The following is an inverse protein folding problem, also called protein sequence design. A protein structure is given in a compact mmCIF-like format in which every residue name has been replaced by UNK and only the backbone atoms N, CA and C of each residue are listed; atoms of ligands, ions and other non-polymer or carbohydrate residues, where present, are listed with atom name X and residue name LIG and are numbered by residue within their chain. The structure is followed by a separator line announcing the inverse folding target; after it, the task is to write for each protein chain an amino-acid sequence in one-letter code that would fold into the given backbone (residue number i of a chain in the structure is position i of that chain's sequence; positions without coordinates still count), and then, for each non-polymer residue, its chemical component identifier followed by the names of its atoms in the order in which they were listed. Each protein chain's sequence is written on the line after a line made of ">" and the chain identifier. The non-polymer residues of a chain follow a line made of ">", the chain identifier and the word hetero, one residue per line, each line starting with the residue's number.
data_IF_282858765792
#
_entry.id   IF_282858765792
#
_cell.length_a   1.000
_cell.length_b   1.000
_cell.length_c   1.000
_cell.angle_alpha   90.00
_cell.angle_beta   90.00
_cell.angle_gamma   90.00
#
_symmetry.space_group_name_H-M   'P 1'
#
loop_
_entity.id
_entity.type
_entity.pdbx_description
1 polymer ?
#
# COMPACT_ATOMS: atom_id res chain seq x y z
N UNK A 1 9.08 4.42 -53.37
CA UNK A 1 8.68 3.18 -52.18
C UNK A 1 8.86 3.75 -51.02
N UNK A 2 7.62 3.86 -50.29
CA UNK A 2 7.43 3.97 -48.71
C UNK A 2 7.03 3.44 -47.60
N UNK A 3 7.93 3.20 -46.87
CA UNK A 3 7.85 3.25 -45.62
C UNK A 3 6.93 1.61 -44.99
N UNK A 4 7.90 0.49 -44.98
CA UNK A 4 7.31 -0.62 -44.09
C UNK A 4 7.74 -0.25 -42.48
N UNK A 5 6.46 0.31 -42.00
CA UNK A 5 6.74 0.65 -40.18
C UNK A 5 5.34 -0.20 -39.84
N UNK A 6 5.41 -0.83 -38.53
CA UNK A 6 4.32 -1.35 -37.66
C UNK A 6 4.05 -2.83 -37.88
N UNK A 7 4.81 -3.89 -37.43
CA UNK A 7 4.52 -4.92 -36.96
C UNK A 7 5.11 -5.29 -35.30
N UNK A 8 4.57 -4.41 -35.01
CA UNK A 8 5.20 -4.48 -33.00
C UNK A 8 4.05 -4.61 -32.78
N UNK A 9 3.36 -5.97 -32.76
CA UNK A 9 2.02 -6.59 -32.09
C UNK A 9 2.61 -6.60 -30.82
N UNK A 10 1.84 -5.57 -29.86
CA UNK A 10 1.69 -5.72 -28.28
C UNK A 10 1.93 -7.08 -28.09
N UNK A 11 2.86 -7.55 -27.26
CA UNK A 11 3.10 -8.62 -26.14
C UNK A 11 2.36 -8.46 -24.92
N UNK A 12 0.56 -8.78 -25.05
CA UNK A 12 -0.43 -7.89 -24.06
C UNK A 12 -0.29 -9.27 -22.85
N UNK A 13 0.46 -8.84 -22.10
CA UNK A 13 0.25 -10.15 -20.90
C UNK A 13 -0.77 -9.14 -20.03
N UNK A 14 -1.76 -10.15 -19.35
CA UNK A 14 -3.09 -9.99 -18.66
C UNK A 14 -2.42 -8.99 -17.99
N UNK A 15 -4.07 -8.09 -18.44
CA UNK A 15 -4.07 -6.83 -18.32
C UNK A 15 -4.29 -7.18 -16.15
N UNK A 16 -4.24 -5.83 -16.22
CA UNK A 16 -3.82 -5.70 -14.55
C UNK A 16 -5.07 -5.54 -13.72
N UNK A 17 -5.21 -5.99 -12.86
CA UNK A 17 -6.70 -5.81 -11.52
C UNK A 17 -7.09 -4.54 -11.47
N UNK A 18 -7.87 -3.79 -11.12
CA UNK A 18 -8.32 -2.41 -10.48
C UNK A 18 -8.83 -2.75 -9.42
N UNK A 19 -8.26 -1.98 -8.20
CA UNK A 19 -8.71 -2.16 -6.93
C UNK A 19 -9.19 -0.93 -6.02
N UNK A 20 -10.25 -1.15 -5.81
CA UNK A 20 -10.52 0.09 -4.73
C UNK A 20 -10.42 -0.68 -3.10
N UNK A 21 -9.44 0.09 -2.30
CA UNK A 21 -9.75 0.13 -0.51
C UNK A 21 -10.18 0.56 0.10
N UNK A 22 -11.46 0.09 0.52
CA UNK A 22 -12.21 1.45 1.01
C UNK A 22 -11.95 0.58 2.87
N UNK A 23 -12.01 1.66 3.55
CA UNK A 23 -11.85 1.67 4.97
C UNK A 23 -13.67 1.47 5.46
N UNK A 24 -14.40 0.50 6.26
CA UNK A 24 -15.74 0.48 6.60
C UNK A 24 -16.07 1.96 7.34
N UNK A 25 -17.46 2.00 6.96
CA UNK A 25 -18.23 2.92 7.27
C UNK A 25 -18.32 3.33 9.37
N UNK A 26 -18.48 4.51 9.71
CA UNK A 26 -18.97 4.79 11.23
C UNK A 26 -19.33 3.65 11.94
N UNK A 27 -19.08 3.38 13.22
CA UNK A 27 -19.15 2.54 13.65
C UNK A 27 -19.96 2.72 14.88
N UNK A 28 -21.34 1.77 15.43
CA UNK A 28 -22.07 2.14 16.62
C UNK A 28 -21.10 2.31 17.79
N UNK A 29 -19.85 2.34 18.37
CA UNK A 29 -19.15 2.47 19.92
C UNK A 29 -19.04 4.02 19.09
N UNK A 30 -18.65 4.68 18.22
CA UNK A 30 -18.70 5.79 18.14
C UNK A 30 -19.89 6.31 18.33
N UNK A 31 -20.75 6.53 18.42
CA UNK A 31 -22.45 7.02 18.84
C UNK A 31 -22.97 6.55 20.50
N UNK A 32 -22.35 5.39 20.84
CA UNK A 32 -23.02 4.71 21.72
C UNK A 32 -21.64 4.12 22.62
N UNK A 33 -21.40 5.60 23.77
CA UNK A 33 -20.34 5.04 24.69
C UNK A 33 -20.59 3.63 25.54
N UNK A 34 -21.76 3.29 25.86
CA UNK A 34 -22.17 2.08 26.80
C UNK A 34 -21.86 1.06 25.73
N UNK A 35 -21.58 0.55 24.29
CA UNK A 35 -21.60 -0.32 23.45
C UNK A 35 -20.18 -1.23 23.95
N UNK A 36 -19.34 -1.10 24.27
CA UNK A 36 -18.16 -1.62 24.88
C UNK A 36 -18.27 -2.89 26.42
N UNK A 37 -19.46 -1.75 26.77
CA UNK A 37 -20.05 -2.81 28.07
C UNK A 37 -20.78 -4.13 28.00
N UNK A 38 -21.71 -3.63 27.03
CA UNK A 38 -23.13 -4.43 26.60
C UNK A 38 -22.51 -5.86 25.58
N UNK A 39 -22.13 -5.36 24.64
CA UNK A 39 -21.30 -6.33 23.09
C UNK A 39 -21.38 -7.71 23.34
N UNK A 40 -21.55 -8.40 23.10
CA UNK A 40 -20.90 -9.99 23.13
C UNK A 40 -19.38 -10.26 22.81
N UNK A 41 -19.13 -9.36 21.01
CA UNK A 41 -17.86 -8.59 20.94
C UNK A 41 -17.89 -8.05 20.47
N UNK A 42 -17.30 -6.97 21.35
CA UNK A 42 -17.14 -5.44 21.36
C UNK A 42 -15.82 -5.26 20.52
N UNK A 43 -15.42 -6.02 20.02
CA UNK A 43 -14.58 -5.27 19.11
C UNK A 43 -15.60 -5.39 17.75
N UNK A 44 -16.16 -6.11 17.43
CA UNK A 44 -17.14 -6.50 15.68
C UNK A 44 -18.08 -5.74 16.62
N UNK A 45 -18.03 -4.10 15.93
CA UNK A 45 -18.65 -3.36 16.45
C UNK A 45 -19.90 -3.34 15.15
N UNK A 46 -20.96 -3.22 15.32
CA UNK A 46 -21.44 -3.01 13.37
C UNK A 46 -21.42 -1.27 13.47
N UNK A 47 -21.72 -1.18 12.15
CA UNK A 47 -22.46 0.00 11.25
C UNK A 47 -23.30 0.88 12.27
N UNK A 48 -23.43 2.25 12.93
CA UNK A 48 -24.55 3.14 13.29
C UNK A 48 -25.43 3.33 11.87
N UNK A 49 -26.98 3.73 12.82
CA UNK A 49 -27.88 4.05 11.48
C UNK A 49 -27.38 4.72 10.65
N UNK A 50 -26.86 5.79 10.90
CA UNK A 50 -26.76 6.82 9.73
C UNK A 50 -25.22 6.41 9.02
N UNK A 51 -25.56 6.51 7.99
CA UNK A 51 -24.09 5.64 7.06
C UNK A 51 -23.88 6.59 5.80
N UNK A 52 -23.97 7.90 6.08
CA UNK A 52 -24.41 8.86 4.73
C UNK A 52 -22.83 8.96 4.38
N UNK A 53 -22.09 9.01 4.77
CA UNK A 53 -20.66 8.63 4.02
C UNK A 53 -20.68 7.47 3.36
N UNK A 54 -21.10 6.81 3.29
CA UNK A 54 -21.55 5.33 2.55
C UNK A 54 -21.73 5.50 1.40
N UNK A 55 -22.38 6.26 1.28
CA UNK A 55 -23.85 7.00 0.41
C UNK A 55 -22.76 7.66 -0.76
N UNK A 56 -22.04 8.52 0.06
CA UNK A 56 -21.24 9.71 -0.60
C UNK A 56 -19.98 8.96 -1.34
N UNK A 57 -18.93 8.04 -0.51
CA UNK A 57 -18.27 7.05 -0.99
C UNK A 57 -18.60 6.39 -2.20
N UNK A 58 -19.96 6.10 -2.47
CA UNK A 58 -20.25 5.01 -3.54
C UNK A 58 -21.29 6.02 -4.78
N UNK A 59 -21.16 7.57 -4.56
CA UNK A 59 -21.48 8.27 -5.50
C UNK A 59 -20.18 8.75 -6.12
N UNK A 60 -19.17 8.88 -5.60
CA UNK A 60 -18.20 9.10 -6.26
C UNK A 60 -17.55 7.85 -6.99
N UNK A 61 -17.58 6.71 -6.55
CA UNK A 61 -17.50 5.52 -7.02
C UNK A 61 -18.13 5.42 -8.68
N UNK A 62 -19.34 5.96 -8.71
CA UNK A 62 -20.11 5.92 -9.50
C UNK A 62 -19.89 6.87 -10.90
N UNK A 63 -19.52 8.16 -10.46
CA UNK A 63 -19.31 9.24 -11.12
C UNK A 63 -18.05 8.85 -12.06
N UNK A 64 -17.24 8.37 -10.54
CA UNK A 64 -15.79 7.85 -11.51
C UNK A 64 -16.32 6.35 -12.61
N UNK A 65 -17.48 6.19 -13.01
CA UNK A 65 -18.09 4.95 -13.76
C UNK A 65 -17.88 3.61 -13.26
N UNK A 66 -17.21 3.62 -12.04
CA UNK A 66 -16.74 2.37 -11.08
C UNK A 66 -18.19 1.16 -11.36
N UNK A 67 -17.42 0.04 -11.34
CA UNK A 67 -18.26 -1.15 -11.45
C UNK A 67 -17.38 -2.29 -11.27
N UNK A 68 -17.80 -3.44 -10.20
CA UNK A 68 -17.03 -4.17 -9.52
C UNK A 68 -17.29 -5.66 -10.06
N UNK A 69 -16.28 -6.69 -10.03
CA UNK A 69 -17.00 -8.01 -10.44
C UNK A 69 -16.44 -8.92 -9.53
N UNK A 70 -15.95 -8.45 -8.14
CA UNK A 70 -15.99 -9.08 -7.23
C UNK A 70 -14.97 -8.04 -6.25
N UNK A 71 -15.96 -8.67 -4.60
CA UNK A 71 -15.95 -8.02 -3.94
C UNK A 71 -15.29 -8.52 -2.38
N UNK A 72 -14.10 -8.18 -1.94
CA UNK A 72 -13.47 -9.09 -0.84
C UNK A 72 -14.03 -7.89 0.31
N UNK A 73 -14.38 -8.86 1.48
CA UNK A 73 -14.34 -7.92 2.70
C UNK A 73 -14.10 -8.62 4.22
N UNK A 74 -13.11 -7.83 4.82
CA UNK A 74 -13.04 -7.77 6.40
C UNK A 74 -14.28 -8.67 7.11
N UNK A 75 -13.62 -9.56 7.73
CA UNK A 75 -15.04 -10.44 8.58
C UNK A 75 -15.39 -9.76 9.36
N UNK A 76 -15.36 -8.59 9.78
CA UNK A 76 -15.62 -7.76 10.62
C UNK A 76 -16.73 -7.07 10.57
N UNK A 77 -18.28 -7.16 11.13
CA UNK A 77 -19.70 -6.81 10.91
C UNK A 77 -19.49 -5.64 10.03
N UNK A 78 -18.84 -4.91 10.77
CA UNK A 78 -19.15 -2.97 9.72
C UNK A 78 -18.57 -3.27 8.55
N UNK A 79 -17.28 -3.64 8.21
CA UNK A 79 -17.19 -4.30 6.79
C UNK A 79 -18.14 -4.59 5.95
N UNK A 80 -18.99 -6.12 6.28
CA UNK A 80 -19.81 -6.71 5.66
C UNK A 80 -20.74 -5.87 5.57
N UNK A 81 -21.08 -5.11 6.51
CA UNK A 81 -22.41 -4.02 6.21
C UNK A 81 -22.28 -3.44 5.27
N UNK A 82 -20.74 -2.58 5.25
CA UNK A 82 -20.15 -1.55 4.15
C UNK A 82 -20.79 -2.04 3.13
N UNK A 83 -19.85 -3.20 2.74
CA UNK A 83 -19.99 -3.76 1.45
C UNK A 83 -21.02 -4.27 1.04
N UNK A 84 -22.00 -4.19 1.82
CA UNK A 84 -23.76 -4.40 1.15
C UNK A 84 -24.41 -3.24 1.14
N UNK A 85 -24.23 -2.39 1.98
CA UNK A 85 -24.46 -0.72 1.57
C UNK A 85 -23.84 -0.12 0.47
N UNK A 86 -22.33 -0.50 0.05
CA UNK A 86 -21.76 0.12 -1.14
C UNK A 86 -22.34 -0.54 -2.30
N UNK A 87 -22.39 -1.93 -1.98
CA UNK A 87 -23.13 -2.53 -3.50
C UNK A 87 -25.03 -1.96 -3.84
N UNK A 88 -25.13 -1.86 -2.46
CA UNK A 88 -26.83 -1.45 -3.19
C UNK A 88 -26.69 -0.21 -3.87
N UNK A 89 -26.14 0.76 -3.24
CA UNK A 89 -25.99 2.34 -3.67
C UNK A 89 -25.13 2.41 -4.89
N UNK A 90 -24.61 1.12 -5.12
CA UNK A 90 -23.64 1.05 -6.79
C UNK A 90 -24.85 0.45 -7.59
N UNK A 91 -26.04 -0.36 -7.40
CA UNK A 91 -27.06 -0.78 -8.00
C UNK A 91 -26.66 -2.92 -8.58
N UNK A 92 -25.24 -2.53 -8.23
CA UNK A 92 -24.40 -4.26 -8.34
C UNK A 92 -24.40 -5.16 -7.41
N UNK A 93 -25.99 -5.59 -7.05
CA UNK A 93 -26.17 -6.66 -6.23
C UNK A 93 -25.93 -8.07 -6.00
N UNK A 94 -25.42 -8.34 -7.73
CA UNK A 94 -25.59 -9.77 -8.05
C UNK A 94 -23.91 -10.02 -8.39
N UNK A 95 -22.68 -9.54 -7.47
CA UNK A 95 -21.34 -9.48 -7.21
C UNK A 95 -20.77 -10.28 -6.35
N UNK A 96 -20.00 -11.83 -6.88
CA UNK A 96 -19.72 -12.75 -5.49
C UNK A 96 -18.88 -11.75 -4.57
N UNK A 97 -19.09 -11.91 -3.13
CA UNK A 97 -19.03 -11.40 -2.22
C UNK A 97 -18.21 -12.81 -1.44
N UNK A 98 -16.84 -12.28 -0.84
CA UNK A 98 -15.68 -13.01 -0.47
C UNK A 98 -15.14 -12.70 0.94
N UNK A 99 -15.22 -13.19 1.77
CA UNK A 99 -14.51 -12.99 3.38
C UNK A 99 -13.27 -13.46 3.65
N UNK A 100 -12.26 -12.49 3.91
CA UNK A 100 -10.74 -12.96 3.62
C UNK A 100 -10.61 -12.63 4.90
N UNK A 101 -10.66 -13.81 6.09
CA UNK A 101 -9.77 -13.44 7.16
C UNK A 101 -8.30 -12.35 7.27
N UNK A 102 -7.63 -12.61 6.73
CA UNK A 102 -6.34 -11.51 6.37
C UNK A 102 -6.63 -10.27 5.97
N UNK A 103 -7.74 -9.62 6.14
CA UNK A 103 -8.55 -8.60 5.83
C UNK A 103 -9.21 -7.88 7.16
N UNK A 104 -8.48 -8.59 7.82
CA UNK A 104 -9.10 -8.59 9.70
C UNK A 104 -8.19 -7.22 10.19
N UNK A 105 -9.04 -6.35 11.02
CA UNK A 105 -8.28 -5.61 11.59
C UNK A 105 -7.21 -5.82 12.29
N UNK A 106 -6.44 -5.45 12.88
CA UNK A 106 -5.05 -4.65 13.65
C UNK A 106 -5.33 -5.97 14.60
N UNK A 107 -5.19 -7.12 15.11
CA UNK A 107 -5.29 -7.73 16.26
C UNK A 107 -4.05 -7.20 17.25
N UNK A 108 -4.45 -6.36 17.34
CA UNK A 108 -3.26 -5.00 18.67
C UNK A 108 -3.99 -5.47 19.84
N UNK A 109 -3.75 -6.06 21.41
CA UNK A 109 -4.45 -5.56 22.69
C UNK A 109 -5.07 -4.57 22.73
N UNK A 110 -4.52 -3.37 22.22
CA UNK A 110 -5.27 -1.70 22.23
C UNK A 110 -6.27 -1.39 21.87
N UNK A 111 -5.94 -2.02 20.61
CA UNK A 111 -7.27 -1.64 19.68
C UNK A 111 -8.64 -2.61 20.40
N UNK A 112 -8.45 -4.14 19.93
CA UNK A 112 -8.95 -5.04 20.49
C UNK A 112 -9.84 -4.88 22.26
N UNK A 113 -9.20 -4.77 22.78
CA UNK A 113 -9.50 -4.74 24.72
C UNK A 113 -8.91 -3.40 25.11
N UNK A 114 -8.70 -2.13 24.14
CA UNK A 114 -8.39 -1.06 25.36
C UNK A 114 -7.36 -1.35 26.47
N UNK A 115 -5.68 -2.56 25.85
CA UNK A 115 -5.56 -2.80 27.36
C UNK A 115 -4.02 -2.96 26.45
N UNK A 116 -2.75 -3.09 27.13
CA UNK A 116 -1.55 -3.17 26.62
C UNK A 116 -1.25 -4.48 26.70
N UNK A 117 -2.06 -5.34 27.34
CA UNK A 117 -1.92 -7.13 27.46
C UNK A 117 -3.03 -7.76 27.53
N UNK A 118 -3.55 -8.44 26.69
CA UNK A 118 -4.80 -9.11 26.89
C UNK A 118 -4.67 -10.07 27.57
N UNK A 119 -5.88 -10.45 28.59
CA UNK A 119 -6.26 -11.49 30.09
C UNK A 119 -6.48 -12.47 28.80
N UNK A 120 -5.96 -13.61 29.95
CA UNK A 120 -6.19 -15.01 29.47
C UNK A 120 -7.88 -15.07 29.05
N UNK A 121 -8.99 -14.55 29.59
CA UNK A 121 -10.28 -14.32 29.36
C UNK A 121 -10.49 -13.86 27.87
N UNK A 122 -9.74 -12.77 27.83
CA UNK A 122 -9.82 -11.48 26.67
C UNK A 122 -9.24 -12.59 25.45
N UNK A 123 -8.45 -13.56 25.27
CA UNK A 123 -7.44 -14.25 24.57
C UNK A 123 -8.64 -15.52 24.46
N UNK A 124 -9.46 -15.96 25.27
CA UNK A 124 -10.11 -16.92 25.18
C UNK A 124 -11.50 -16.37 24.29
N UNK A 125 -12.13 -15.17 24.89
CA UNK A 125 -12.94 -14.41 23.71
C UNK A 125 -12.71 -14.76 22.29
N UNK A 126 -11.60 -14.39 21.90
CA UNK A 126 -11.29 -13.85 20.74
C UNK A 126 -11.24 -14.95 20.17
N UNK A 127 -10.93 -16.05 20.66
CA UNK A 127 -10.85 -17.54 20.31
C UNK A 127 -12.38 -17.90 20.14
N UNK A 128 -12.87 -17.69 20.93
CA UNK A 128 -14.25 -18.19 20.44
C UNK A 128 -15.19 -17.96 19.46
N UNK A 129 -14.60 -16.38 19.38
CA UNK A 129 -15.48 -15.31 17.92
C UNK A 129 -14.69 -15.90 16.82
N UNK A 130 -13.51 -16.17 16.77
CA UNK A 130 -12.52 -16.69 15.61
C UNK A 130 -13.36 -18.16 15.36
N UNK A 131 -13.83 -19.30 15.82
CA UNK A 131 -13.95 -20.16 15.90
C UNK A 131 -15.57 -20.61 15.29
N UNK A 132 -16.41 -19.77 16.32
CA UNK A 132 -18.06 -19.81 15.65
C UNK A 132 -18.29 -18.57 14.89
N UNK A 133 -17.13 -18.18 14.06
CA UNK A 133 -17.18 -16.69 13.36
C UNK A 133 -18.68 -17.14 11.87
N UNK A 134 -18.35 -18.31 11.74
CA UNK A 134 -19.22 -18.91 10.15
C UNK A 134 -20.66 -18.90 10.77
N UNK A 135 -20.70 -18.95 12.05
CA UNK A 135 -22.24 -18.94 12.91
C UNK A 135 -22.41 -17.53 12.58
N UNK A 136 -21.76 -16.34 13.73
CA UNK A 136 -21.91 -15.35 14.12
C UNK A 136 -22.11 -14.34 12.73
N UNK A 137 -21.34 -14.46 11.78
CA UNK A 137 -21.24 -13.52 10.69
C UNK A 137 -22.83 -14.06 9.61
N UNK A 138 -23.32 -15.51 10.19
CA UNK A 138 -24.27 -15.81 8.98
C UNK A 138 -25.42 -15.51 8.41
N UNK A 139 -25.96 -14.07 9.23
CA UNK A 139 -27.17 -13.59 9.20
C UNK A 139 -26.45 -12.14 8.32
N UNK A 140 -25.38 -11.78 8.43
CA UNK A 140 -24.91 -10.75 7.77
C UNK A 140 -24.42 -11.15 6.42
N UNK A 141 -23.74 -12.50 6.18
CA UNK A 141 -23.31 -13.08 5.25
C UNK A 141 -24.44 -13.26 4.11
N UNK A 142 -25.68 -13.71 4.58
CA UNK A 142 -27.09 -13.86 3.64
C UNK A 142 -27.64 -12.82 3.12
N UNK A 143 -27.46 -11.46 3.69
CA UNK A 143 -27.57 -10.20 2.96
C UNK A 143 -27.73 -10.11 1.39
N UNK A 144 -26.53 -10.34 1.52
CA UNK A 144 -25.77 -10.43 -0.23
C UNK A 144 -26.57 -11.36 -1.33
N UNK A 145 -27.04 -10.93 -2.49
CA UNK A 145 -27.77 -11.46 -2.98
C UNK A 145 -27.02 -12.56 -3.51
N UNK A 146 -25.95 -12.72 -3.63
CA UNK A 146 -24.68 -13.92 -3.74
C UNK A 146 -24.37 -14.46 -2.49
N UNK A 147 -24.73 -14.58 -1.17
CA UNK A 147 -24.09 -15.08 0.01
C UNK A 147 -22.88 -15.42 -0.08
N UNK A 148 -22.39 -13.65 0.85
CA UNK A 148 -20.97 -13.82 1.42
C UNK A 148 -20.28 -15.61 1.58
N UNK A 149 -19.15 -15.62 1.08
CA UNK A 149 -18.19 -16.87 1.26
C UNK A 149 -17.31 -16.86 2.27
N UNK A 150 -16.38 -17.25 3.38
CA UNK A 150 -15.44 -17.53 3.01
C UNK A 150 -14.74 -17.48 2.67
N UNK A 151 -13.31 -17.59 2.15
CA UNK A 151 -12.07 -17.47 1.29
C UNK A 151 -11.30 -18.43 2.63
N UNK A 152 -11.41 -20.31 1.40
CA UNK A 152 -11.12 -21.03 1.86
C UNK A 152 -9.10 -20.71 2.35
N UNK A 153 -8.78 -21.59 3.54
CA UNK A 153 -7.41 -21.36 3.92
C UNK A 153 -6.76 -19.87 3.78
N UNK A 154 -7.88 -18.77 3.91
CA UNK A 154 -7.63 -17.49 4.70
C UNK A 154 -7.26 -17.93 6.26
N UNK A 155 -6.42 -17.42 6.83
CA UNK A 155 -6.39 -16.96 8.51
C UNK A 155 -6.46 -15.74 9.17
N UNK A 156 -7.09 -16.09 9.75
CA UNK A 156 -6.59 -14.84 11.13
C UNK A 156 -5.26 -14.17 11.64
N UNK A 157 -5.39 -13.06 12.04
CA UNK A 157 -3.91 -12.35 12.22
C UNK A 157 -3.44 -13.06 13.26
N UNK A 158 -2.33 -13.12 13.92
CA UNK A 158 -2.00 -13.82 15.18
C UNK A 158 -1.51 -12.30 16.42
N UNK A 159 -2.45 -12.44 17.17
CA UNK A 159 -2.43 -12.03 18.57
C UNK A 159 -1.41 -12.23 19.51
N UNK A 160 -0.49 -11.09 20.26
CA UNK A 160 -0.57 -9.75 19.77
C UNK A 160 0.18 -9.45 18.52
N UNK A 161 -0.73 -8.33 17.15
CA UNK A 161 -0.18 -8.11 16.16
C UNK A 161 0.49 -6.65 16.18
N UNK A 162 1.82 -6.45 15.35
CA UNK A 162 1.69 -4.82 15.83
C UNK A 162 1.71 -4.00 14.31
N UNK A 163 1.45 -3.02 13.88
CA UNK A 163 1.27 -2.02 12.90
C UNK A 163 1.84 -2.31 11.96
N UNK A 164 3.42 -2.37 11.66
CA UNK A 164 4.26 -2.77 11.28
C UNK A 164 3.50 -4.43 10.54
N UNK A 165 3.48 -5.48 10.85
CA UNK A 165 2.96 -6.77 10.68
C UNK A 165 2.04 -6.60 9.95
N UNK A 166 1.10 -5.98 10.42
CA UNK A 166 -0.66 -5.89 10.32
C UNK A 166 -0.27 -4.82 8.93
N UNK A 167 0.53 -3.99 8.85
CA UNK A 167 0.54 -3.35 7.53
C UNK A 167 1.07 -4.43 5.82
N UNK A 168 2.75 -5.29 6.54
CA UNK A 168 2.84 -6.59 6.27
C UNK A 168 1.83 -7.14 5.21
N UNK A 169 1.01 -7.13 6.08
CA UNK A 169 0.13 -8.47 5.43
C UNK A 169 -0.97 -7.81 5.03
N UNK A 170 -1.64 -6.87 5.44
CA UNK A 170 -2.60 -6.04 4.36
C UNK A 170 -1.71 -6.01 3.03
N UNK A 171 -0.98 -5.50 2.74
CA UNK A 171 0.28 -5.56 1.59
C UNK A 171 -0.05 -6.78 0.62
N UNK A 172 0.48 -8.09 1.75
CA UNK A 172 0.64 -9.24 1.10
C UNK A 172 -0.83 -9.39 0.63
N UNK A 173 -1.97 -9.44 1.11
CA UNK A 173 -2.86 -10.19 1.11
C UNK A 173 -3.66 -9.19 -0.15
N UNK A 174 -3.45 -7.59 0.04
CA UNK A 174 -3.48 -7.14 -1.39
C UNK A 174 -3.42 -7.25 -2.61
N UNK A 175 -2.08 -7.78 -2.81
CA UNK A 175 -1.28 -8.15 -3.88
C UNK A 175 -1.82 -9.81 -4.01
N UNK A 176 -2.15 -10.36 -3.12
CA UNK A 176 -2.76 -11.83 -3.39
C UNK A 176 -3.77 -11.94 -4.42
N UNK A 177 -4.91 -10.81 -3.53
CA UNK A 177 -6.39 -10.95 -4.23
C UNK A 177 -6.07 -9.83 -5.59
N UNK A 178 -5.23 -9.14 -5.78
CA UNK A 178 -4.91 -8.17 -7.22
C UNK A 178 -4.34 -9.93 -8.19
N UNK A 179 -3.14 -10.42 -7.91
CA UNK A 179 -3.24 -11.42 -8.75
C UNK A 179 -4.14 -12.55 -9.10
N UNK A 180 -4.71 -12.86 -7.90
CA UNK A 180 -6.49 -13.63 -8.61
C UNK A 180 -6.90 -13.12 -10.03
N UNK A 181 -7.30 -12.09 -9.40
CA UNK A 181 -8.14 -11.24 -10.36
C UNK A 181 -7.54 -10.59 -11.64
N UNK A 182 -6.97 -10.70 -12.24
CA UNK A 182 -6.53 -9.82 -13.77
C UNK A 182 -7.39 -9.53 -14.60
N UNK A 183 -7.06 -8.17 -15.22
CA UNK A 183 -8.03 -7.68 -15.46
C UNK A 183 -9.74 -7.27 -15.29
N UNK A 184 -9.94 -7.57 -13.63
CA UNK A 184 -11.21 -7.64 -12.93
C UNK A 184 -11.18 -6.65 -12.09
N UNK A 185 -12.03 -5.73 -12.07
CA UNK A 185 -12.12 -4.96 -10.74
C UNK A 185 -12.60 -5.29 -9.77
N UNK A 186 -12.03 -4.93 -8.37
CA UNK A 186 -11.92 -5.27 -6.81
C UNK A 186 -12.29 -4.41 -5.98
N UNK A 187 -13.63 -4.86 -5.70
CA UNK A 187 -13.87 -4.14 -4.25
C UNK A 187 -13.09 -4.72 -3.00
N UNK A 188 -12.20 -3.92 -2.23
CA UNK A 188 -11.82 -4.66 -0.71
C UNK A 188 -11.81 -3.86 0.13
N UNK A 189 -13.16 -3.96 0.74
CA UNK A 189 -13.99 -3.39 2.21
C UNK A 189 -13.17 -3.96 3.07
N UNK A 190 -12.21 -2.77 4.02
CA UNK A 190 -11.07 -3.41 5.18
C UNK A 190 -11.48 -2.30 5.92
N UNK A 191 -10.34 -1.98 6.67
CA UNK A 191 -10.15 -1.22 7.88
C UNK A 191 -9.21 0.52 7.59
N UNK A 192 -8.81 1.09 8.24
CA UNK A 192 -7.97 2.43 8.32
C UNK A 192 -6.37 2.00 7.43
N UNK A 193 -6.20 1.00 8.62
CA UNK A 193 -4.28 0.59 8.39
C UNK A 193 -4.17 -0.57 6.76
N UNK A 194 -5.78 -1.11 6.12
CA UNK A 194 -5.59 -1.36 4.80
C UNK A 194 -5.43 -0.75 4.21
N UNK A 195 -6.06 0.72 3.77
CA UNK A 195 -5.96 1.96 2.99
C UNK A 195 -4.65 2.40 3.56
N UNK A 196 -4.34 2.46 4.10
CA UNK A 196 -2.61 2.83 4.55
C UNK A 196 -2.23 1.95 3.85
N UNK A 197 -1.79 0.51 3.97
CA UNK A 197 -0.92 0.34 3.63
C UNK A 197 -1.06 -0.21 1.85
N UNK A 198 -2.03 0.03 1.17
CA UNK A 198 -2.38 0.13 -0.17
C UNK A 198 -1.62 1.55 -0.48
N UNK A 199 -2.14 2.86 -0.11
CA UNK A 199 -1.35 4.04 -0.33
C UNK A 199 0.12 4.01 0.05
N UNK A 200 0.81 3.15 0.89
CA UNK A 200 2.03 3.11 1.44
C UNK A 200 3.17 2.31 -0.35
N UNK A 201 1.88 1.67 -0.62
CA UNK A 201 2.75 0.82 -1.56
C UNK A 201 2.48 1.38 -2.94
N UNK A 202 1.61 2.14 -3.18
CA UNK A 202 2.04 3.07 -4.18
C UNK A 202 3.28 4.61 -4.67
N UNK A 203 3.78 4.24 -3.41
CA UNK A 203 5.01 4.95 -3.29
C UNK A 203 5.07 6.91 -3.58
N UNK A 204 3.22 7.08 -2.76
CA UNK A 204 2.89 8.28 -3.51
C UNK A 204 3.90 9.48 -2.41
N UNK A 205 4.40 10.38 -2.71
CA UNK A 205 4.44 11.53 -2.01
C UNK A 205 3.92 12.07 -0.72
N UNK A 206 4.31 12.31 0.63
CA UNK A 206 2.89 12.36 1.52
C UNK A 206 3.03 11.63 2.77
N UNK A 207 2.56 11.97 3.85
CA UNK A 207 2.34 11.23 4.82
C UNK A 207 0.76 10.49 4.98
N UNK A 208 -0.29 9.82 4.65
CA UNK A 208 -1.38 9.77 5.09
C UNK A 208 -1.39 9.61 6.54
N UNK A 209 -2.13 10.64 6.93
CA UNK A 209 -1.90 10.99 8.56
C UNK A 209 -3.62 10.21 9.12
N UNK A 210 -4.56 10.30 8.09
CA UNK A 210 -5.81 9.61 8.48
C UNK A 210 -6.72 8.88 7.61
N UNK A 211 -6.97 8.05 7.52
CA UNK A 211 -8.73 7.50 6.91
C UNK A 211 -9.74 7.61 7.33
N UNK A 212 -10.50 8.26 7.01
CA UNK A 212 -12.13 8.70 7.55
C UNK A 212 -12.94 7.39 6.75
N UNK A 213 -14.07 7.53 7.93
CA UNK A 213 -15.25 6.79 7.16
C UNK A 213 -15.44 6.64 6.07
N UNK A 214 -15.31 5.07 5.80
CA UNK A 214 -15.60 5.02 3.93
C UNK A 214 -14.96 5.65 2.79
N UNK A 215 -13.61 5.95 3.65
CA UNK A 215 -12.24 6.74 2.41
C UNK A 215 -11.57 5.97 1.58
N UNK A 216 -10.95 5.25 1.00
CA UNK A 216 -10.56 4.79 -0.02
C UNK A 216 -9.27 5.47 -0.66
N UNK A 217 -8.87 4.18 -1.66
CA UNK A 217 -7.94 4.68 -2.14
C UNK A 217 -8.01 3.90 -3.53
N UNK A 218 -7.87 4.13 -4.98
CA UNK A 218 -7.72 3.32 -5.87
C UNK A 218 -6.27 2.84 -6.79
N UNK A 219 -6.13 1.99 -7.38
CA UNK A 219 -5.07 1.16 -7.72
C UNK A 219 -5.43 0.25 -8.48
N UNK A 220 -4.11 -0.20 -9.25
CA UNK A 220 -3.71 -1.09 -10.40
C UNK A 220 -2.61 -1.92 -9.76
N UNK A 221 -2.55 -3.11 -9.98
CA UNK A 221 -2.04 -3.64 -9.36
C UNK A 221 -0.67 -4.11 -10.88
N UNK A 222 0.29 -3.73 -11.11
CA UNK A 222 0.86 -3.76 -12.37
C UNK A 222 1.57 -5.39 -12.54
N UNK A 223 1.32 -5.66 -13.78
CA UNK A 223 1.85 -7.31 -14.00
C UNK A 223 3.15 -7.46 -13.97
N UNK A 224 4.00 -8.56 -13.90
CA UNK A 224 5.50 -8.77 -13.51
C UNK A 224 6.50 -8.83 -15.45
N UNK A 225 5.52 -8.82 -16.03
CA UNK A 225 5.68 -8.97 -17.53
C UNK A 225 6.53 -7.20 -17.67
N UNK A 226 5.60 -6.32 -17.08
CA UNK A 226 5.62 -4.97 -17.41
C UNK A 226 7.24 -4.60 -17.04
N UNK A 227 7.66 -5.06 -15.56
CA UNK A 227 8.90 -5.04 -14.83
C UNK A 227 10.27 -5.81 -15.21
N UNK A 228 10.09 -6.77 -15.93
CA UNK A 228 10.90 -7.49 -17.20
C UNK A 228 11.19 -6.80 -18.24
N UNK A 229 10.18 -5.84 -18.84
CA UNK A 229 10.59 -5.30 -19.82
C UNK A 229 10.97 -3.38 -19.43
N UNK A 230 10.83 -2.92 -18.27
CA UNK A 230 11.07 -1.91 -18.03
C UNK A 230 12.57 -2.28 -17.23
N UNK A 231 13.00 -3.41 -16.73
CA UNK A 231 14.48 -3.69 -16.36
C UNK A 231 15.25 -3.55 -17.21
N UNK A 232 15.28 -4.47 -18.12
CA UNK A 232 15.41 -4.53 -19.61
C UNK A 232 15.89 -3.33 -20.79
N UNK A 233 15.04 -2.74 -19.87
CA UNK A 233 15.19 -0.62 -20.91
C UNK A 233 16.29 -0.20 -20.08
N UNK A 234 16.11 0.08 -18.67
CA UNK A 234 16.82 0.51 -17.96
C UNK A 234 18.66 0.30 -17.85
N UNK A 235 18.67 -1.65 -18.01
CA UNK A 235 20.20 -2.17 -18.50
C UNK A 235 20.53 -1.79 -19.48
N UNK A 236 19.72 -1.58 -20.42
CA UNK A 236 19.84 -1.32 -21.88
C UNK A 236 20.14 -0.12 -21.65
N UNK A 237 20.00 1.20 -21.29
CA UNK A 237 19.86 2.35 -21.42
C UNK A 237 21.15 2.60 -20.31
N UNK A 238 21.80 1.87 -19.28
CA UNK A 238 23.14 2.09 -19.12
C UNK A 238 24.15 1.60 -19.31
N UNK A 239 23.79 0.28 -20.18
CA UNK A 239 24.66 -0.25 -21.17
C UNK A 239 25.47 1.02 -22.48
N UNK A 240 24.19 1.67 -22.71
CA UNK A 240 25.01 2.65 -23.60
C UNK A 240 25.64 3.91 -23.11
N UNK A 241 25.05 4.47 -21.91
CA UNK A 241 25.79 5.48 -21.15
C UNK A 241 27.15 5.19 -21.28
N UNK A 242 27.66 3.49 -20.27
CA UNK A 242 28.73 3.45 -20.13
C UNK A 242 29.19 3.16 -21.53
N UNK A 243 29.07 2.74 -22.68
CA UNK A 243 29.93 2.48 -23.86
C UNK A 243 30.42 4.12 -24.73
N UNK A 244 29.22 5.15 -24.18
CA UNK A 244 29.40 6.55 -24.52
C UNK A 244 31.17 7.02 -23.91
N UNK A 245 30.69 6.90 -22.30
CA UNK A 245 31.61 7.10 -21.28
C UNK A 245 32.86 6.66 -21.67
N UNK A 246 32.90 5.60 -22.10
CA UNK A 246 33.91 4.68 -22.63
C UNK A 246 34.77 5.56 -24.26
N UNK A 247 33.89 6.03 -25.06
CA UNK A 247 34.43 6.52 -26.33
C UNK A 247 34.89 7.76 -25.89
N UNK A 248 34.15 8.74 -25.10
CA UNK A 248 35.00 9.82 -25.17
C UNK A 248 35.99 9.53 -23.91
N UNK A 249 35.97 8.64 -23.25
CA UNK A 249 37.67 8.71 -22.30
C UNK A 249 38.81 7.71 -23.25
N UNK A 250 38.34 7.56 -24.24
CA UNK A 250 39.35 7.09 -25.61
C UNK A 250 39.34 8.17 -26.35
N UNK A 251 38.51 9.35 -26.86
CA UNK A 251 39.01 10.06 -27.35
C UNK A 251 39.48 11.53 -26.78
N UNK A 252 39.87 11.34 -25.34
CA UNK A 252 40.62 12.24 -24.28
C UNK A 252 41.99 11.49 -24.09
N UNK A 253 41.95 10.47 -24.09
CA UNK A 253 43.44 9.76 -24.12
C UNK A 253 44.22 9.92 -25.43
N UNK A 254 43.18 10.02 -26.38
CA UNK A 254 44.02 9.72 -27.74
C UNK A 254 44.55 11.61 -28.43
N UNK A 255 43.53 13.01 -27.69
CA UNK A 255 43.58 14.13 -28.01
C UNK A 255 44.99 14.66 -26.93
N UNK A 256 44.94 13.42 -25.60
CA UNK A 256 45.97 13.72 -24.40
C UNK A 256 47.70 13.43 -24.90
N UNK A 257 47.28 12.61 -25.44
CA UNK A 257 48.55 11.50 -26.29
C UNK A 257 49.38 12.58 -27.53
N UNK A 258 48.11 13.47 -28.12
CA UNK A 258 48.73 14.31 -28.77
C UNK A 258 49.05 15.51 -28.70
N UNK A 259 49.00 16.20 -27.93
CA UNK A 259 49.33 17.35 -26.90
C UNK A 259 50.53 16.68 -26.23
N UNK A 260 51.23 15.66 -25.55
CA UNK A 260 52.24 15.57 -24.46
C UNK A 260 53.42 15.27 -25.60
N UNK A 261 53.74 15.27 -26.63
CA UNK A 261 54.59 15.36 -27.79
C UNK A 261 54.90 16.78 -27.53
N UNK A 262 54.37 18.11 -27.41
CA UNK A 262 54.86 19.06 -27.48
C UNK A 262 54.67 20.12 -25.90
N UNK A 263 55.58 19.55 -25.08
CA UNK A 263 56.43 20.79 -24.22
C UNK A 263 57.54 20.62 -23.34
N UNK A 264 58.79 21.11 -23.07
CA UNK A 264 60.01 20.82 -22.08
C UNK A 264 59.80 21.26 -20.76
N UNK A 265 60.51 20.46 -20.07
CA UNK A 265 61.21 20.99 -18.35
C UNK A 265 61.02 22.70 -18.44
N UNK A 266 60.55 23.60 -17.12
CA UNK A 266 61.35 24.45 -16.65
C UNK A 266 60.78 24.65 -15.20
N UNK A 267 61.73 24.32 -14.13
CA UNK A 267 62.21 25.15 -12.93
C UNK A 267 61.19 25.85 -12.07
N UNK A 268 61.39 25.47 -10.86
CA UNK A 268 60.95 25.96 -9.31
C UNK A 268 61.18 27.51 -9.07
N UNK A 269 60.21 28.31 -8.57
CA UNK A 269 61.06 29.13 -7.97
C UNK A 269 59.72 29.73 -6.57
N UNK A 270 60.44 29.86 -5.18
CA UNK A 270 59.80 30.10 -4.20
C UNK A 270 58.70 31.10 -4.33
N UNK A 271 57.88 31.87 -3.19
CA UNK A 271 57.81 32.65 -2.30
C UNK A 271 56.66 31.94 -1.46
N UNK A 272 56.84 32.75 -0.38
CA UNK A 272 56.54 32.84 1.33
C UNK A 272 54.68 33.27 1.20
N UNK A 273 54.44 32.94 2.32
CA UNK A 273 53.43 33.75 2.98
C UNK A 273 52.68 32.95 3.84
N UNK A 274 52.73 32.82 5.36
CA UNK A 274 52.10 32.36 6.86
C UNK A 274 51.82 33.19 7.58
N UNK A 275 51.12 33.53 8.58
CA UNK A 275 49.75 32.63 8.91
C UNK A 275 48.47 33.72 9.68
N UNK A 276 47.53 32.66 9.51
CA UNK A 276 46.37 33.48 10.37
C UNK A 276 45.73 32.26 11.69
N UNK A 277 45.79 32.93 12.43
CA UNK A 277 45.72 32.39 13.95
C UNK A 277 44.03 31.54 13.77
N UNK A 278 43.82 30.66 14.80
CA UNK A 278 42.46 30.64 14.95
C UNK A 278 42.13 29.11 16.26
N UNK A 279 41.76 29.92 17.56
CA UNK A 279 41.74 28.73 18.54
C UNK A 279 40.83 27.69 19.02
N UNK A 280 41.46 26.65 19.27
CA UNK A 280 40.75 25.66 19.91
C UNK A 280 39.47 26.15 20.97
N UNK A 281 37.97 25.01 20.71
CA UNK A 281 37.13 25.10 21.90
C UNK A 281 36.82 23.73 21.54
N UNK A 282 36.92 23.25 22.40
CA UNK A 282 35.91 21.87 22.45
C UNK A 282 35.10 21.29 23.81
N UNK A 283 34.03 21.34 23.83
CA UNK A 283 32.66 20.43 24.52
C UNK A 283 31.48 20.13 24.18
N UNK A 284 31.43 19.12 24.15
CA UNK A 284 30.29 17.78 24.46
C UNK A 284 28.93 17.94 23.88
N UNK A 285 28.78 17.56 22.88
CA UNK A 285 27.85 15.62 22.97
C UNK A 285 26.20 16.37 23.29
N UNK A 286 25.49 16.26 22.41
CA UNK A 286 24.37 15.77 22.54
C UNK A 286 23.99 14.97 21.43
N UNK A 287 24.09 13.66 21.16
CA UNK A 287 23.57 12.53 19.82
C UNK A 287 22.21 12.17 19.50
N UNK A 288 21.28 12.88 18.85
CA UNK A 288 20.02 12.63 18.26
C UNK A 288 20.50 11.16 17.66
N UNK A 289 19.45 10.35 18.46
CA UNK A 289 19.32 8.87 17.58
C UNK A 289 18.54 8.61 16.23
N UNK A 290 19.56 8.82 14.96
CA UNK A 290 18.96 8.42 13.79
C UNK A 290 18.54 6.80 13.74
N UNK A 291 17.06 7.15 13.37
CA UNK A 291 16.67 5.57 12.74
C UNK A 291 17.23 4.96 12.02
N UNK A 292 17.85 3.98 11.85
CA UNK A 292 18.67 3.53 10.24
C UNK A 292 17.53 3.79 9.25
N UNK A 293 18.38 3.95 8.22
CA UNK A 293 17.58 4.30 6.75
C UNK A 293 17.52 2.62 6.61
N UNK A 294 16.71 1.85 5.85
CA UNK A 294 16.24 0.66 4.95
C UNK A 294 17.67 0.04 4.51
N UNK A 295 18.20 -0.89 5.23
CA UNK A 295 19.15 -1.44 4.64
C UNK A 295 18.59 -2.51 3.32
N UNK A 296 19.23 -2.74 2.11
CA UNK A 296 19.44 -3.05 0.75
C UNK A 296 19.94 -4.53 1.08
N UNK A 297 18.59 -5.73 1.08
CA UNK A 297 19.40 -6.78 0.50
C UNK A 297 19.04 -7.79 1.74
N UNK A 298 18.24 -8.52 2.15
CA UNK A 298 17.99 -10.29 2.48
C UNK A 298 16.65 -10.83 2.07
N UNK A 299 16.48 -11.64 0.87
CA UNK A 299 16.38 -12.70 0.50
C UNK A 299 14.60 -13.22 0.80
N UNK A 300 14.38 -13.02 -0.36
CA UNK A 300 13.67 -14.68 -0.79
C UNK A 300 11.99 -14.88 0.24
N UNK A 301 10.75 -14.76 -0.95
CA UNK A 301 9.67 -15.34 -1.28
C UNK A 301 8.55 -14.82 -1.03
N UNK A 302 8.23 -13.41 -2.17
CA UNK A 302 6.56 -13.33 -2.34
C UNK A 302 7.16 -12.01 -3.66
N UNK A 303 6.86 -12.34 -4.92
CA UNK A 303 6.74 -11.56 -5.80
C UNK A 303 5.75 -10.59 -5.81
N UNK A 304 6.04 -9.45 -5.31
CA UNK A 304 5.12 -7.91 -4.89
C UNK A 304 4.35 -7.86 -6.38
N UNK A 305 3.18 -7.73 -6.67
CA UNK A 305 3.08 -6.87 -7.86
C UNK A 305 2.96 -5.35 -6.96
N UNK A 306 3.60 -4.73 -7.90
CA UNK A 306 3.59 -3.24 -7.14
C UNK A 306 2.42 -2.57 -7.69
N UNK A 307 1.73 -1.77 -6.81
CA UNK A 307 0.74 -0.80 -7.32
C UNK A 307 0.98 0.51 -8.13
N UNK A 308 0.14 0.77 -9.11
CA UNK A 308 -0.16 1.70 -9.65
C UNK A 308 -1.43 2.49 -9.24
N UNK A 309 -1.24 4.25 -9.12
CA UNK A 309 -2.84 4.92 -8.97
C UNK A 309 -3.33 4.90 -9.99
N UNK A 310 -4.69 4.81 -9.71
CA UNK A 310 -5.63 5.05 -10.73
C UNK A 310 -6.01 6.76 -10.96
N UNK A 311 -5.69 7.02 -12.25
CA UNK A 311 -5.79 8.42 -12.28
C UNK A 311 -7.29 9.06 -12.25
N UNK A 312 -8.16 8.13 -12.52
CA UNK A 312 -9.77 8.73 -12.80
C UNK A 312 -10.35 8.75 -11.14
N UNK A 313 -10.06 8.24 -10.21
CA UNK A 313 -9.99 8.29 -8.83
C UNK A 313 -8.94 7.59 -7.82
N UNK A 314 -8.03 8.51 -7.64
CA UNK A 314 -6.68 8.01 -7.12
C UNK A 314 -6.98 7.67 -5.49
N UNK A 315 -7.51 8.77 -4.39
CA UNK A 315 -7.95 8.67 -3.31
C UNK A 315 -9.27 9.71 -2.93
N UNK A 316 -10.21 8.82 -1.93
CA UNK A 316 -11.20 9.74 -1.40
C UNK A 316 -11.68 9.54 0.02
N UNK A 317 -11.63 10.95 0.65
CA UNK A 317 -11.87 10.95 1.90
C UNK A 317 -10.37 10.71 2.86
N UNK A 318 -9.37 10.97 2.56
CA UNK A 318 -8.15 10.94 2.95
C UNK A 318 -7.36 12.03 3.66
N UNK A 319 -6.92 11.85 4.78
CA UNK A 319 -6.33 13.31 5.41
C UNK A 319 -4.61 13.27 5.35
N UNK A 320 -4.22 13.76 4.21
CA UNK A 320 -2.30 13.62 3.86
C UNK A 320 -1.51 14.66 4.35
N UNK A 321 -0.78 14.80 4.40
CA UNK A 321 0.64 15.89 4.94
C UNK A 321 1.26 15.15 4.28
N UNK A 322 1.86 16.62 3.08
CA UNK A 322 2.57 16.30 2.39
C UNK A 322 4.58 17.06 3.19
N UNK A 323 5.47 15.73 2.96
CA UNK A 323 7.05 16.35 3.57
C UNK A 323 6.87 17.87 2.54
N UNK A 324 6.93 18.95 3.88
CA UNK A 324 7.57 20.18 2.22
C UNK A 324 9.03 20.19 2.59
N UNK A 325 9.43 19.85 0.74
CA UNK A 325 11.10 19.23 0.98
C UNK A 325 11.01 20.67 0.66
N UNK A 326 11.72 21.51 1.90
CA UNK A 326 12.26 22.66 1.93
C UNK A 326 12.61 22.92 3.19
N UNK A 327 13.41 22.13 3.91
CA UNK A 327 14.38 22.58 5.10
C UNK A 327 15.87 21.68 5.04
#
# INVERSE_FOLDING_TARGET
>A
MTVACSALLQASGPTPAALVVMRHGKREDTINSTWQAKARFPWDTPLCAMEAEIGEASEKLLAAGRSFDVVYSSPFLRCLQTAERTMQHLGCNDVPVLVHRGLSEVHGPGLLFKCRYPTAAQRARLWLWHSAYGRISRAARERFSRKARLVPASRWPTLPESDPKAAARFKQVIAEIAAKHPGQRVLVVSHGMSVLAAYEALGLSGRLVQVMFAGFVACRARGQHHQQLEQKQQEGQQQQQQQQQQQEKVEVEVEGQALDDLQPQKDEEHARGQPQQQESKRAHKHNPVVLPTPIPGAGAGGAWSELELDPELPFWNLDVEFKSSFE
#
